data_IF_639590512470
#
_entry.id   IF_639590512470
#
_cell.length_a   1.000
_cell.length_b   1.000
_cell.length_c   1.000
_cell.angle_alpha   90.00
_cell.angle_beta   90.00
_cell.angle_gamma   90.00
#
_symmetry.space_group_name_H-M   'P 1'
#
loop_
_entity.id
_entity.type
_entity.pdbx_description
1 polymer ?
#
# COMPACT_ATOMS: atom_id res chain seq x y z
N UNK A 1 12.05 7.24 1.16
CA UNK A 1 11.54 5.86 1.69
C UNK A 1 9.97 5.74 1.47
N UNK A 2 9.84 5.01 0.80
CA UNK A 2 8.37 5.02 0.42
C UNK A 2 7.11 3.83 0.89
N UNK A 3 6.33 3.72 1.56
CA UNK A 3 5.67 2.39 2.35
C UNK A 3 4.48 2.01 1.06
N UNK A 4 4.13 0.90 0.90
CA UNK A 4 2.67 0.19 0.20
C UNK A 4 2.22 -0.03 1.51
N UNK A 5 0.90 0.44 1.67
CA UNK A 5 0.24 0.37 2.90
C UNK A 5 -1.58 -0.49 2.73
N UNK A 6 -1.90 -0.71 3.45
CA UNK A 6 -3.44 -1.06 3.79
C UNK A 6 -4.27 -0.04 4.53
N UNK A 7 -4.71 0.78 4.17
CA UNK A 7 -5.66 1.77 4.43
C UNK A 7 -6.88 1.02 5.11
N UNK A 8 -7.22 0.59 6.62
CA UNK A 8 -8.22 -0.53 7.16
C UNK A 8 -9.65 0.49 7.24
N UNK A 9 -10.64 -0.16 6.27
CA UNK A 9 -11.67 0.73 6.52
C UNK A 9 -12.34 0.79 7.90
N UNK A 10 -12.18 0.35 8.77
CA UNK A 10 -12.27 -0.01 9.88
C UNK A 10 -11.10 1.07 10.76
N UNK A 11 -11.53 2.17 11.39
CA UNK A 11 -10.62 2.38 12.54
C UNK A 11 -9.31 3.55 12.21
N UNK A 12 -9.80 3.67 10.48
CA UNK A 12 -8.47 4.84 9.83
C UNK A 12 -7.36 4.15 10.70
N UNK A 13 -7.03 3.06 10.75
CA UNK A 13 -5.69 2.48 10.81
C UNK A 13 -4.99 2.19 9.50
N UNK A 14 -3.22 2.14 9.47
CA UNK A 14 -3.09 2.24 8.51
C UNK A 14 -1.69 1.16 8.43
N UNK A 15 -1.92 0.28 7.95
CA UNK A 15 -1.44 -1.33 8.22
C UNK A 15 -0.15 -1.43 6.95
N UNK A 16 1.13 -1.60 7.75
CA UNK A 16 2.54 -1.21 6.71
C UNK A 16 2.36 -2.64 6.23
N UNK A 17 2.30 -2.82 4.78
CA UNK A 17 2.59 -4.10 4.34
C UNK A 17 4.28 -3.97 3.72
N UNK A 18 5.09 -3.21 3.17
CA UNK A 18 6.05 -3.76 3.14
C UNK A 18 6.81 -2.26 2.20
N UNK A 19 8.21 -1.88 2.98
CA UNK A 19 8.65 -0.55 2.76
C UNK A 19 9.92 -0.30 1.38
N UNK A 20 10.12 0.62 0.84
CA UNK A 20 10.74 0.11 -0.36
C UNK A 20 11.67 1.64 -0.17
N UNK A 21 13.03 1.72 -0.54
CA UNK A 21 14.12 2.69 -1.21
C UNK A 21 13.37 3.58 -1.91
N UNK A 22 12.89 2.62 -3.39
CA UNK A 22 12.44 4.21 -4.64
C UNK A 22 11.35 3.59 -4.46
N UNK A 23 10.64 4.77 -5.40
CA UNK A 23 8.92 4.33 -5.90
C UNK A 23 8.32 3.34 -6.60
N UNK A 24 9.47 3.34 -7.29
CA UNK A 24 9.05 2.41 -8.66
C UNK A 24 8.91 0.75 -7.64
N UNK A 25 9.83 0.26 -6.65
CA UNK A 25 9.71 -0.52 -6.47
C UNK A 25 8.45 -0.87 -5.17
N UNK A 26 7.99 0.53 -4.67
CA UNK A 26 6.20 0.22 -3.66
C UNK A 26 5.47 0.10 -5.10
N UNK A 27 5.59 1.04 -6.31
CA UNK A 27 4.64 0.59 -7.37
C UNK A 27 4.83 -0.59 -7.88
N UNK A 28 5.57 -1.68 -8.22
CA UNK A 28 5.40 -2.63 -8.77
C UNK A 28 4.67 -3.42 -7.31
N UNK A 29 4.93 -3.65 -6.07
CA UNK A 29 4.28 -4.14 -5.37
C UNK A 29 3.42 -3.98 -4.97
N UNK A 30 3.03 -2.32 -4.97
CA UNK A 30 0.92 -2.36 -5.20
C UNK A 30 0.56 -2.65 -6.20
N UNK A 31 1.24 -2.79 -7.24
CA UNK A 31 0.23 -3.62 -8.43
C UNK A 31 0.41 -4.93 -8.48
N UNK A 32 1.09 -5.46 -7.78
CA UNK A 32 1.37 -6.97 -7.61
C UNK A 32 -0.17 -7.41 -6.78
N UNK A 33 -0.12 -6.22 -5.61
CA UNK A 33 -1.48 -6.44 -4.72
C UNK A 33 -2.76 -6.43 -5.58
N UNK A 34 -2.98 -5.26 -6.25
CA UNK A 34 -4.12 -5.06 -7.44
C UNK A 34 -4.17 -6.15 -7.93
N UNK A 35 -3.78 -6.56 -8.61
CA UNK A 35 -3.56 -7.80 -9.22
C UNK A 35 -3.95 -9.13 -8.58
N UNK A 36 -3.45 -9.34 -7.96
CA UNK A 36 -3.71 -10.32 -6.61
C UNK A 36 -5.24 -10.76 -5.92
N UNK A 37 -5.86 -8.96 -5.92
CA UNK A 37 -7.39 -8.37 -5.60
C UNK A 37 -7.74 -8.28 -6.81
N UNK A 38 -7.52 -9.10 -7.88
CA UNK A 38 -8.80 -8.78 -8.79
C UNK A 38 -8.72 -7.49 -9.66
N UNK A 39 -7.79 -7.32 -9.91
CA UNK A 39 -7.28 -5.80 -10.38
C UNK A 39 -8.25 -4.53 -9.64
N UNK A 40 -8.45 -4.75 -8.52
CA UNK A 40 -8.83 -3.86 -7.56
C UNK A 40 -7.86 -3.58 -6.72
N UNK A 41 -7.85 -1.82 -5.86
CA UNK A 41 -6.86 -1.20 -5.31
C UNK A 41 -7.83 -1.23 -3.67
N UNK A 42 -9.11 -1.55 -3.94
CA UNK A 42 -10.25 -1.63 -2.75
C UNK A 42 -10.57 -3.25 -2.18
N UNK A 43 -10.16 -3.86 -0.78
CA UNK A 43 -9.92 -4.89 -0.05
C UNK A 43 -11.53 -5.07 0.79
N UNK A 44 -12.01 -6.14 1.11
CA UNK A 44 -12.89 -6.15 2.25
C UNK A 44 -12.59 -5.56 2.90
N UNK A 45 -11.19 -5.73 3.95
CA UNK A 45 -10.52 -5.14 4.79
C UNK A 45 -10.89 -3.39 4.47
N UNK A 46 -10.07 -3.19 3.30
CA UNK A 46 -9.63 -1.59 3.33
C UNK A 46 -9.01 -1.35 2.30
N UNK A 47 -8.18 -0.44 1.58
CA UNK A 47 -7.91 -0.09 0.27
C UNK A 47 -6.06 0.12 0.50
N UNK A 48 -5.63 -0.91 -0.84
CA UNK A 48 -4.18 -0.72 -0.89
C UNK A 48 -3.73 0.85 -1.88
N UNK A 49 -2.51 1.55 -0.81
CA UNK A 49 -2.06 2.80 -0.86
C UNK A 49 -0.44 2.75 -0.75
N UNK A 50 0.37 3.73 -1.55
CA UNK A 50 1.40 4.25 -1.08
C UNK A 50 1.49 5.14 -0.77
N UNK A 51 2.54 5.38 0.33
CA UNK A 51 3.22 6.42 1.39
C UNK A 51 4.42 6.81 0.87
N UNK A 52 4.50 8.01 1.05
CA UNK A 52 6.05 8.46 1.29
C UNK A 52 6.53 8.45 2.73
N UNK A 53 7.44 8.11 3.36
CA UNK A 53 7.83 8.01 4.80
C UNK A 53 8.24 9.75 5.02
N UNK A 54 7.76 10.58 5.77
CA UNK A 54 8.51 11.88 5.75
C UNK A 54 10.03 11.57 6.04
N UNK A 55 11.13 12.00 5.08
CA UNK A 55 12.15 12.26 6.00
C UNK A 55 12.19 13.54 6.87
N UNK A 56 12.05 13.45 8.11
CA UNK A 56 12.70 14.18 9.02
C UNK A 56 14.16 14.47 8.51
#
# INVERSE_FOLDING_TARGET
>A
MFQVVLELKVGRRVHVIAEFPTKEQALNRYMELVKDNKDSPETRQGKYGIRAKPTS
#
